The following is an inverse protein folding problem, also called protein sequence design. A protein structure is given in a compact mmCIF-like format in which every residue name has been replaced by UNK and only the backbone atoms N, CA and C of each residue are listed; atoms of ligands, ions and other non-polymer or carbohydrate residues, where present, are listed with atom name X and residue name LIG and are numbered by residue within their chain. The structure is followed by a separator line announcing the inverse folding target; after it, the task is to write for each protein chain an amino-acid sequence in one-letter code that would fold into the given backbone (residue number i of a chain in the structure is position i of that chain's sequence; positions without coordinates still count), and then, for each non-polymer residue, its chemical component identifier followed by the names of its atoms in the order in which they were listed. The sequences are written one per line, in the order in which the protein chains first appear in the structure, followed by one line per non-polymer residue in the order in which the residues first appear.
data_IF_556802395110
#
_entry.id   IF_556802395110
#
_cell.length_a   1.000
_cell.length_b   1.000
_cell.length_c   1.000
_cell.angle_alpha   90.00
_cell.angle_beta   90.00
_cell.angle_gamma   90.00
#
_symmetry.space_group_name_H-M   'P 1'
#
loop_
_entity.id
_entity.type
_entity.pdbx_description
1 polymer ?
#
# COMPACT_ATOMS: atom_id res chain seq x y z
N UNK A 1 -12.29 27.96 -22.95
CA UNK A 1 -11.16 27.47 -22.19
C UNK A 1 -11.38 26.80 -21.27
N UNK A 2 -11.52 25.82 -21.62
CA UNK A 2 -11.95 24.47 -19.94
C UNK A 2 -10.63 23.99 -19.70
N UNK A 3 -10.42 24.71 -18.24
CA UNK A 3 -9.01 24.33 -17.77
C UNK A 3 -9.60 23.03 -16.94
N UNK A 4 -8.82 21.95 -17.47
CA UNK A 4 -9.02 20.28 -16.96
C UNK A 4 -8.15 20.64 -15.67
N UNK A 5 -8.78 20.89 -14.96
CA UNK A 5 -8.32 20.72 -12.94
C UNK A 5 -8.11 18.64 -13.08
N UNK A 6 -6.97 18.54 -13.17
CA UNK A 6 -6.48 17.57 -13.03
C UNK A 6 -6.22 17.42 -11.17
N UNK A 7 -7.01 16.49 -10.63
CA UNK A 7 -6.91 15.97 -9.59
C UNK A 7 -5.23 15.55 -8.61
N UNK A 8 -5.05 16.21 -7.89
CA UNK A 8 -3.57 15.61 -7.65
C UNK A 8 -3.72 14.04 -6.67
N UNK A 9 -3.23 13.14 -7.26
CA UNK A 9 -3.32 11.92 -6.94
C UNK A 9 -1.90 11.72 -6.11
N UNK A 10 -1.81 10.84 -5.85
CA UNK A 10 -0.06 10.02 -5.21
C UNK A 10 0.35 9.27 -5.84
N UNK A 11 0.32 9.77 -6.96
CA UNK A 11 1.10 9.35 -8.41
C UNK A 11 1.05 9.70 -9.11
N UNK A 12 2.19 9.88 -10.36
CA UNK A 12 2.15 10.34 -11.48
C UNK A 12 1.67 9.35 -12.79
N UNK A 13 0.89 9.96 -13.42
CA UNK A 13 0.73 9.34 -14.87
C UNK A 13 1.89 9.27 -15.60
N UNK A 14 1.61 8.52 -17.11
CA UNK A 14 2.60 8.37 -17.58
C UNK A 14 2.71 9.41 -19.03
N UNK A 15 3.13 9.85 -20.10
CA UNK A 15 3.14 10.43 -21.11
C UNK A 15 2.15 9.59 -21.86
N UNK A 16 0.94 9.89 -22.28
CA UNK A 16 -0.52 9.33 -22.97
C UNK A 16 -0.95 8.10 -22.14
N UNK A 17 -0.45 7.95 -21.08
CA UNK A 17 -1.07 7.35 -19.59
C UNK A 17 -2.66 7.26 -19.27
N UNK A 18 -3.34 8.40 -19.78
CA UNK A 18 -4.28 9.01 -19.48
C UNK A 18 -5.15 9.12 -20.05
N UNK A 19 -6.37 9.23 -20.58
CA UNK A 19 -7.60 9.59 -21.20
C UNK A 19 -8.70 10.20 -20.00
N UNK A 20 -9.82 10.89 -21.43
CA UNK A 20 -10.64 11.53 -20.18
C UNK A 20 -11.84 11.67 -21.40
N UNK A 21 -13.18 11.71 -21.26
CA UNK A 21 -14.11 11.24 -21.46
C UNK A 21 -15.40 11.12 -20.59
N UNK A 22 -16.64 12.05 -21.49
CA UNK A 22 -17.84 11.87 -20.75
C UNK A 22 -18.65 10.54 -21.09
N UNK A 23 -19.30 9.93 -20.38
CA UNK A 23 -20.19 8.86 -20.32
C UNK A 23 -21.51 9.73 -20.93
N UNK A 24 -22.71 8.68 -21.10
CA UNK A 24 -23.80 8.81 -21.69
C UNK A 24 -24.55 9.29 -20.66
N UNK A 25 -24.59 9.68 -19.41
CA UNK A 25 -24.92 10.01 -18.10
C UNK A 25 -24.15 11.03 -17.88
N UNK A 26 -23.84 12.12 -18.50
CA UNK A 26 -22.95 13.23 -18.65
C UNK A 26 -21.60 12.85 -17.27
N UNK A 27 -21.27 12.08 -16.93
CA UNK A 27 -20.70 11.76 -15.98
C UNK A 27 -18.84 12.35 -16.33
N UNK A 28 -18.03 12.80 -16.50
CA UNK A 28 -16.26 13.14 -16.58
C UNK A 28 -15.56 12.10 -15.80
N UNK A 29 -15.20 10.95 -16.76
CA UNK A 29 -14.25 9.97 -16.27
C UNK A 29 -13.26 10.22 -16.85
N UNK A 30 -12.05 9.86 -15.43
CA UNK A 30 -10.92 9.56 -15.96
C UNK A 30 -10.70 8.56 -15.83
N UNK A 31 -9.46 8.22 -17.32
CA UNK A 31 -9.04 6.31 -17.06
C UNK A 31 -7.78 7.18 -17.28
N UNK A 32 -6.87 5.97 -16.41
CA UNK A 32 -5.18 6.19 -16.17
C UNK A 32 -5.20 4.48 -16.35
N UNK A 33 -4.18 4.78 -17.77
CA UNK A 33 -3.91 3.11 -18.30
C UNK A 33 -2.67 3.10 -18.10
N UNK A 34 -1.57 3.58 -17.77
CA UNK A 34 -0.02 3.47 -17.39
C UNK A 34 0.50 4.55 -16.25
N UNK A 35 1.17 4.26 -15.44
CA UNK A 35 1.47 4.76 -13.78
C UNK A 35 3.13 5.16 -14.38
N UNK A 36 3.85 6.19 -14.24
CA UNK A 36 5.16 6.74 -14.39
C UNK A 36 5.86 6.64 -12.99
N UNK A 37 5.28 6.82 -12.08
CA UNK A 37 6.28 7.17 -10.91
C UNK A 37 4.53 6.95 -9.79
N UNK A 38 4.94 5.85 -8.50
CA UNK A 38 4.41 5.49 -7.44
C UNK A 38 5.04 6.50 -6.37
N UNK A 39 4.62 7.17 -5.18
CA UNK A 39 5.17 8.30 -4.14
C UNK A 39 4.69 7.61 -2.94
N UNK A 40 5.65 7.66 -2.05
CA UNK A 40 5.34 6.99 -0.47
C UNK A 40 3.61 7.17 -0.45
N UNK A 41 2.92 5.88 -0.20
CA UNK A 41 1.57 5.68 0.12
C UNK A 41 1.58 5.07 1.46
N UNK A 42 0.96 5.70 2.27
CA UNK A 42 0.26 5.32 3.49
C UNK A 42 -0.69 4.35 3.65
N UNK A 43 -1.18 3.50 4.70
CA UNK A 43 -2.88 2.68 4.37
C UNK A 43 -3.62 3.87 4.98
N UNK A 44 -4.69 3.80 4.36
CA UNK A 44 -5.89 4.86 5.13
C UNK A 44 -6.23 4.19 6.95
N UNK A 45 -6.66 5.26 7.48
CA UNK A 45 -7.17 4.16 8.71
C UNK A 45 -8.62 4.71 8.81
N UNK A 46 -9.10 5.77 8.16
CA UNK A 46 -10.01 5.87 8.16
C UNK A 46 -10.90 5.71 6.47
N UNK A 47 -11.42 4.68 6.27
CA UNK A 47 -12.16 4.61 4.89
C UNK A 47 -12.96 6.05 5.00
N UNK A 48 -13.39 6.34 3.29
CA UNK A 48 -14.33 7.35 3.05
C UNK A 48 -15.46 6.71 2.91
N UNK A 49 -15.83 5.45 2.65
CA UNK A 49 -16.77 4.49 2.20
C UNK A 49 -16.77 3.61 3.00
N UNK A 50 -18.19 3.26 3.92
CA UNK A 50 -18.13 1.83 4.68
C UNK A 50 -17.65 0.33 3.48
N UNK A 51 -17.75 0.33 2.18
CA UNK A 51 -17.50 -1.02 1.70
C UNK A 51 -15.96 -0.41 1.12
N UNK A 52 -15.09 0.01 1.54
CA UNK A 52 -13.60 0.78 1.15
C UNK A 52 -13.26 -0.61 1.99
N UNK A 53 -12.48 -1.69 1.15
CA UNK A 53 -11.96 -3.08 2.50
C UNK A 53 -9.98 -2.62 2.35
N UNK A 54 -9.80 -1.33 2.09
CA UNK A 54 -8.54 -0.73 2.00
C UNK A 54 -7.23 -1.03 3.29
N UNK A 55 -8.30 -0.64 4.31
CA UNK A 55 -7.85 -0.83 5.88
C UNK A 55 -7.52 -2.78 6.60
N UNK A 56 -8.82 -3.20 6.23
CA UNK A 56 -9.09 -4.45 7.07
C UNK A 56 -7.87 -5.96 6.49
N UNK A 57 -7.81 -5.88 5.13
CA UNK A 57 -6.68 -7.22 5.17
C UNK A 57 -5.57 -6.97 5.69
N UNK A 58 -4.79 -5.17 5.46
CA UNK A 58 -3.70 -5.30 5.88
C UNK A 58 -3.58 -4.88 7.61
N UNK A 59 -4.50 -4.58 8.27
CA UNK A 59 -4.48 -4.81 9.63
C UNK A 59 -4.54 -6.34 10.66
N UNK A 60 -5.61 -7.29 9.33
CA UNK A 60 -5.84 -8.75 9.70
C UNK A 60 -4.71 -9.12 9.82
N UNK A 61 -3.85 -9.40 9.06
CA UNK A 61 -2.51 -9.61 8.71
C UNK A 61 -1.36 -9.17 9.60
N UNK A 62 -1.26 -8.22 9.95
CA UNK A 62 -0.62 -7.53 11.31
C UNK A 62 -1.07 -8.32 12.64
N UNK A 63 -2.73 -8.44 12.99
CA UNK A 63 -3.10 -8.75 14.18
C UNK A 63 -2.52 -10.25 14.08
N UNK A 64 -2.45 -11.02 13.09
CA UNK A 64 -2.27 -12.90 13.00
C UNK A 64 -0.93 -12.82 13.37
N UNK A 65 -0.16 -11.89 12.57
CA UNK A 65 1.34 -11.73 12.33
C UNK A 65 1.81 -11.96 14.17
N UNK A 66 1.13 -10.69 14.75
CA UNK A 66 1.05 -10.67 16.35
C UNK A 66 0.32 -11.43 16.88
N UNK A 67 -0.86 -12.07 16.79
CA UNK A 67 -0.98 -13.46 17.58
C UNK A 67 -0.67 -14.83 17.19
N UNK A 68 0.04 -15.03 16.23
CA UNK A 68 0.91 -16.16 15.76
C UNK A 68 2.28 -16.51 16.95
N UNK A 69 2.84 -15.33 17.75
CA UNK A 69 4.04 -15.82 18.15
C UNK A 69 4.84 -15.79 17.38
N UNK A 70 5.01 -15.53 16.30
CA UNK A 70 6.13 -15.85 15.08
C UNK A 70 7.32 -15.17 15.06
N UNK A 71 7.17 -13.66 15.76
CA UNK A 71 8.10 -12.47 16.01
C UNK A 71 8.78 -13.28 17.45
N UNK A 72 7.94 -13.74 18.49
CA UNK A 72 8.60 -14.27 20.21
C UNK A 72 9.51 -15.75 19.48
N UNK A 73 9.14 -16.30 18.78
CA UNK A 73 9.96 -17.45 17.99
C UNK A 73 11.15 -16.98 17.06
N UNK A 74 11.13 -15.70 15.90
CA UNK A 74 12.20 -15.30 15.60
C UNK A 74 13.49 -14.73 16.09
N UNK A 75 12.90 -14.31 17.33
CA UNK A 75 13.69 -13.36 18.55
C UNK A 75 14.86 -14.62 19.03
N UNK A 76 13.90 -15.25 19.69
CA UNK A 76 14.32 -16.26 20.26
C UNK A 76 15.65 -17.22 19.18
N UNK A 77 15.28 -17.68 18.35
CA UNK A 77 16.13 -18.37 16.77
C UNK A 77 17.47 -17.59 16.97
N UNK A 78 17.12 -15.95 16.35
CA UNK A 78 18.35 -15.19 16.54
C UNK A 78 19.14 -15.04 17.93
N UNK A 79 18.49 -15.03 19.19
CA UNK A 79 19.40 -14.83 20.06
C UNK A 79 20.16 -16.27 20.69
N UNK A 80 19.62 -17.32 20.16
CA UNK A 80 20.17 -18.65 20.21
C UNK A 80 21.26 -18.80 19.17
N UNK A 81 21.54 -18.36 18.07
CA UNK A 81 22.09 -18.27 17.25
C UNK A 81 23.69 -17.28 17.70
N UNK A 82 23.46 -15.94 17.99
CA UNK A 82 24.11 -15.52 18.54
C UNK A 82 24.84 -15.89 19.33
N UNK A 83 24.52 -17.14 20.51
CA UNK A 83 24.94 -17.23 21.57
C UNK A 83 26.06 -18.26 21.08
N UNK A 84 25.64 -19.61 20.19
CA UNK A 84 26.63 -19.86 19.24
C UNK A 84 27.54 -19.66 18.82
N UNK A 85 27.28 -18.50 18.28
CA UNK A 85 28.62 -17.78 17.54
C UNK A 85 29.79 -17.58 18.07
N UNK A 86 29.33 -16.62 19.70
CA UNK A 86 30.07 -16.79 20.72
C UNK A 86 30.49 -17.87 21.26
N UNK A 87 29.89 -19.17 21.53
CA UNK A 87 30.80 -19.89 22.08
C UNK A 87 31.77 -20.66 20.97
N UNK A 88 31.57 -20.64 19.37
CA UNK A 88 32.48 -21.38 18.29
C UNK A 88 33.70 -19.96 18.14
N UNK A 89 33.38 -19.23 19.08
CA UNK A 89 34.58 -18.21 18.59
C UNK A 89 35.36 -17.77 19.77
N UNK A 90 35.22 -18.56 20.99
CA UNK A 90 35.66 -18.88 22.78
C UNK A 90 36.52 -19.64 22.27
#
# INVERSE_FOLDING_TARGET
MVTLISPRSRFASARDGESWYEDDEGIVIREITRISRLYDVSPVTYPAYQDADSGVRSMKAWQEARASGALKKAVNERMARERLLTLLNA
#
